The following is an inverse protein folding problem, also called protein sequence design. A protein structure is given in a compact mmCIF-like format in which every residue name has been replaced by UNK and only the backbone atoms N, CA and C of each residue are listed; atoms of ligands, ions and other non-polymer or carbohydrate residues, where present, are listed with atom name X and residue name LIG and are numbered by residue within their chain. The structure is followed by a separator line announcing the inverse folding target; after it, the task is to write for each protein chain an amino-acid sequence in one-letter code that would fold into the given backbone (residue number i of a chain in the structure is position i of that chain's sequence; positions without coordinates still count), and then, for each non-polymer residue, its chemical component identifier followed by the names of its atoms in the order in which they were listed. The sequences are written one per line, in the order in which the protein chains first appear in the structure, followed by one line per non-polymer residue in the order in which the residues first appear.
data_IF_792312876098
#
_entry.id   IF_792312876098
#
_cell.length_a   1.000
_cell.length_b   1.000
_cell.length_c   1.000
_cell.angle_alpha   90.00
_cell.angle_beta   90.00
_cell.angle_gamma   90.00
#
_symmetry.space_group_name_H-M   'P 1'
#
loop_
_entity.id
_entity.type
_entity.pdbx_description
1 polymer ?
#
# COMPACT_ATOMS: atom_id res chain seq x y z
N UNK A 1 -22.31 -11.88 11.92
CA UNK A 1 -21.93 -12.09 10.34
C UNK A 1 -21.21 -13.93 10.37
N UNK A 2 -21.38 -14.43 9.53
CA UNK A 2 -21.09 -16.19 9.30
C UNK A 2 -19.52 -16.12 8.51
N UNK A 3 -19.11 -17.26 8.82
CA UNK A 3 -17.67 -17.24 8.30
C UNK A 3 -17.97 -16.95 6.65
N UNK A 4 -18.88 -17.55 5.80
CA UNK A 4 -18.86 -17.46 5.01
C UNK A 4 -19.57 -15.91 4.41
N UNK A 5 -19.77 -14.85 5.30
CA UNK A 5 -19.78 -13.74 4.83
C UNK A 5 -18.86 -12.58 4.86
N UNK A 6 -17.66 -13.05 6.25
CA UNK A 6 -16.63 -12.76 6.10
C UNK A 6 -15.58 -13.18 4.80
N UNK A 7 -15.65 -14.20 4.43
CA UNK A 7 -15.18 -14.58 3.23
C UNK A 7 -15.20 -13.76 2.21
N UNK A 8 -16.53 -13.30 2.05
CA UNK A 8 -17.08 -12.51 0.83
C UNK A 8 -16.32 -11.40 1.09
N UNK A 9 -16.48 -10.91 2.44
CA UNK A 9 -16.05 -9.55 2.44
C UNK A 9 -14.74 -9.47 2.60
N UNK A 10 -13.71 -10.40 3.00
CA UNK A 10 -12.23 -10.54 2.85
C UNK A 10 -11.52 -10.48 1.26
N UNK A 11 -12.63 -11.33 0.34
CA UNK A 11 -12.51 -11.45 -0.76
C UNK A 11 -12.63 -10.13 -1.03
N UNK A 12 -13.39 -9.41 -1.29
CA UNK A 12 -13.71 -7.84 -1.79
C UNK A 12 -12.70 -6.75 -1.72
N UNK A 13 -12.65 -6.70 -0.46
CA UNK A 13 -11.58 -5.64 0.14
C UNK A 13 -10.01 -5.72 0.02
N UNK A 14 -9.67 -7.46 -0.34
CA UNK A 14 -8.26 -7.96 -0.49
C UNK A 14 -7.80 -7.68 -2.11
N UNK A 15 -8.88 -7.75 -2.92
CA UNK A 15 -9.25 -7.81 -4.27
C UNK A 15 -9.04 -6.17 -4.68
N UNK A 16 -9.65 -5.28 -3.71
CA UNK A 16 -9.67 -3.77 -4.03
C UNK A 16 -8.32 -3.25 -3.84
N UNK A 17 -7.15 -3.95 -2.75
CA UNK A 17 -6.65 -3.86 -2.53
C UNK A 17 -5.17 -3.75 -3.64
N UNK A 18 -5.26 -5.48 -4.18
CA UNK A 18 -4.30 -5.83 -4.98
C UNK A 18 -4.51 -5.29 -6.49
N UNK A 19 -5.99 -4.75 -7.03
CA UNK A 19 -6.47 -4.13 -7.95
C UNK A 19 -5.20 -2.51 -7.84
N UNK A 20 -5.72 -1.94 -6.79
CA UNK A 20 -4.84 -0.45 -6.76
C UNK A 20 -3.78 -0.51 -6.48
N UNK A 21 -3.31 -1.47 -5.80
CA UNK A 21 -1.72 -2.01 -5.21
C UNK A 21 -1.34 -2.16 -6.87
N UNK A 22 -1.62 -3.35 -7.84
CA UNK A 22 -1.23 -3.20 -9.29
C UNK A 22 -1.28 -1.76 -10.10
N UNK A 23 -2.38 -1.42 -10.06
CA UNK A 23 -2.65 -0.23 -10.56
C UNK A 23 -1.60 0.80 -10.72
N UNK A 24 -1.13 1.12 -8.92
CA UNK A 24 -0.30 2.12 -9.17
C UNK A 24 1.15 1.71 -8.86
N UNK A 25 1.30 0.63 -9.03
CA UNK A 25 2.72 -0.14 -9.34
C UNK A 25 3.19 0.13 -11.14
N UNK A 26 1.95 -0.04 -11.78
CA UNK A 26 2.32 0.07 -13.08
C UNK A 26 2.80 1.59 -13.19
N UNK A 27 1.91 2.08 -12.38
CA UNK A 27 2.00 3.97 -12.70
C UNK A 27 3.44 4.22 -12.42
N UNK A 28 3.83 3.68 -11.57
CA UNK A 28 5.00 4.14 -10.58
C UNK A 28 6.14 3.72 -11.18
N UNK A 29 6.14 2.88 -12.12
CA UNK A 29 6.79 2.49 -13.21
C UNK A 29 7.13 2.89 -14.80
N UNK A 30 6.03 4.04 -14.88
CA UNK A 30 5.99 4.63 -16.02
C UNK A 30 4.93 4.38 -16.79
N UNK A 31 4.69 3.19 -16.39
CA UNK A 31 3.72 2.80 -17.29
C UNK A 31 1.90 3.02 -17.49
N UNK A 32 1.04 2.96 -18.40
CA UNK A 32 -0.02 3.59 -18.60
C UNK A 32 -0.95 2.66 -17.53
N UNK A 33 -1.85 2.97 -17.08
CA UNK A 33 -3.43 2.54 -16.61
C UNK A 33 -3.50 1.12 -17.47
N UNK A 34 -3.43 -0.08 -17.27
CA UNK A 34 -4.06 -1.15 -17.46
C UNK A 34 -5.25 -1.59 -17.92
N UNK A 35 -6.08 -0.36 -16.91
CA UNK A 35 -7.73 -1.26 -16.88
C UNK A 35 -8.42 0.43 -16.66
N UNK A 36 -8.26 1.02 -18.01
CA UNK A 36 -8.62 2.43 -18.28
C UNK A 36 -9.87 3.37 -16.70
N UNK A 37 -9.18 2.55 -16.04
CA UNK A 37 -9.63 3.34 -14.84
C UNK A 37 -8.83 4.54 -14.35
N UNK A 38 -8.86 5.70 -14.67
CA UNK A 38 -7.75 7.11 -13.97
C UNK A 38 -7.82 6.56 -12.73
N UNK A 39 -6.43 6.26 -12.49
CA UNK A 39 -6.04 6.31 -11.18
C UNK A 39 -5.71 8.07 -10.89
N UNK A 40 -5.88 8.25 -9.73
CA UNK A 40 -6.33 9.78 -9.18
C UNK A 40 -4.94 10.53 -9.31
N UNK A 41 -3.92 10.00 -9.47
CA UNK A 41 -2.74 10.26 -10.39
C UNK A 41 -1.95 9.44 -11.50
N UNK A 42 -1.40 10.11 -12.68
CA UNK A 42 -0.62 9.75 -13.31
C UNK A 42 0.80 9.89 -13.13
N UNK A 43 1.27 10.41 -12.25
CA UNK A 43 2.69 11.38 -12.48
C UNK A 43 3.18 9.79 -11.21
N UNK A 44 4.69 9.97 -11.64
CA UNK A 44 5.03 8.76 -10.57
C UNK A 44 5.17 8.90 -8.97
N UNK A 45 5.99 9.90 -8.84
CA UNK A 45 5.94 9.59 -7.18
C UNK A 45 4.74 10.43 -6.70
N UNK A 46 3.94 11.39 -6.91
CA UNK A 46 2.41 11.30 -6.33
C UNK A 46 1.32 10.32 -6.23
N UNK A 47 1.98 9.26 -7.96
CA UNK A 47 1.03 8.13 -7.39
C UNK A 47 1.38 7.33 -6.45
N UNK A 48 2.96 6.87 -6.10
CA UNK A 48 3.28 6.39 -5.26
C UNK A 48 2.73 6.35 -3.27
N UNK A 49 2.63 7.65 -3.72
CA UNK A 49 2.17 8.61 -2.36
C UNK A 49 1.02 8.33 -1.70
N UNK A 50 -0.25 8.45 -2.72
CA UNK A 50 -1.16 8.51 -2.66
C UNK A 50 -1.91 6.60 -2.87
N UNK A 51 -0.84 5.94 -3.09
CA UNK A 51 -0.75 4.10 -3.38
C UNK A 51 -0.52 3.97 -1.20
N UNK A 52 0.52 4.42 -1.20
CA UNK A 52 0.90 3.92 0.08
C UNK A 52 -0.29 4.18 1.30
N UNK A 53 -0.91 5.59 0.89
CA UNK A 53 -2.01 5.54 1.74
C UNK A 53 -3.16 5.14 1.59
N UNK A 54 -3.72 4.67 0.79
CA UNK A 54 -5.21 4.08 0.06
C UNK A 54 -4.57 2.40 0.56
N UNK A 55 -3.52 1.70 -0.40
CA UNK A 55 -3.02 0.21 0.49
C UNK A 55 -2.90 0.22 1.76
N UNK A 56 -2.14 1.01 2.50
CA UNK A 56 -2.22 1.14 3.90
C UNK A 56 -3.69 0.70 4.57
N UNK A 57 -4.65 1.82 4.44
CA UNK A 57 -5.79 1.29 4.86
C UNK A 57 -6.49 0.36 4.35
N UNK A 58 -6.41 -0.38 2.86
CA UNK A 58 -7.38 -1.11 2.82
C UNK A 58 -6.24 -2.38 3.06
N UNK A 59 -5.00 -2.74 3.76
CA UNK A 59 -4.32 -3.65 4.02
C UNK A 59 -4.69 -3.86 5.72
N UNK A 60 -4.95 -2.82 6.32
CA UNK A 60 -5.37 -2.74 7.85
C UNK A 60 -6.55 -3.65 7.90
N UNK A 61 -7.41 -3.05 6.87
CA UNK A 61 -8.58 -3.66 6.97
C UNK A 61 -9.18 -5.23 6.42
N UNK A 62 -8.03 -5.49 4.85
CA UNK A 62 -8.52 -6.89 5.04
C UNK A 62 -7.18 -8.12 5.75
N UNK A 63 -6.31 -7.28 6.89
CA UNK A 63 -5.75 -8.33 7.68
C UNK A 63 -6.44 -8.38 8.84
N UNK A 64 -6.99 -7.49 9.20
CA UNK A 64 -8.19 -7.96 10.45
C UNK A 64 -9.50 -8.15 10.06
N UNK A 65 -9.80 -8.08 9.02
CA UNK A 65 -10.57 -9.72 8.86
C UNK A 65 -10.45 -10.42 8.35
N UNK A 66 -9.16 -10.57 7.61
CA UNK A 66 -8.67 -11.79 7.57
C UNK A 66 -8.38 -12.49 8.72
N UNK A 67 -7.26 -11.75 10.24
CA UNK A 67 -7.49 -12.17 11.06
C UNK A 67 -8.81 -12.66 12.55
N UNK A 68 -9.48 -11.77 12.01
CA UNK A 68 -11.27 -12.01 12.49
C UNK A 68 -11.40 -13.74 11.98
N UNK A 69 -11.57 -14.00 10.89
CA UNK A 69 -11.73 -15.15 10.17
C UNK A 69 -11.23 -16.47 10.59
N UNK A 70 -9.85 -16.30 10.57
CA UNK A 70 -8.50 -17.38 11.01
C UNK A 70 -8.87 -17.70 12.88
N UNK A 71 -9.03 -16.74 13.65
CA UNK A 71 -9.92 -16.94 14.69
C UNK A 71 -10.85 -17.61 14.76
N UNK A 72 -11.41 -17.44 14.17
CA UNK A 72 -13.15 -18.40 14.11
C UNK A 72 -13.14 -19.15 13.55
N UNK A 73 -11.73 -19.53 12.77
CA UNK A 73 -11.68 -20.63 11.56
C UNK A 73 -11.04 -22.38 12.66
N UNK A 74 -11.03 -23.49 11.82
CA UNK A 74 -10.44 -24.20 12.71
C UNK A 74 -9.51 -24.87 13.39
N UNK A 75 -9.16 -25.67 13.55
CA UNK A 75 -7.73 -26.48 14.10
C UNK A 75 -7.03 -26.20 12.76
N UNK A 76 -7.39 -26.57 11.72
CA UNK A 76 -6.45 -27.34 10.45
C UNK A 76 -6.58 -25.61 9.61
N UNK A 77 -5.22 -25.94 9.08
CA UNK A 77 -4.54 -24.61 8.30
C UNK A 77 -5.77 -23.94 7.30
N UNK A 78 -6.09 -24.78 6.72
CA UNK A 78 -6.86 -24.68 5.56
C UNK A 78 -8.49 -23.60 6.04
N UNK A 79 -8.65 -24.08 6.85
CA UNK A 79 -10.10 -23.61 7.53
C UNK A 79 -9.91 -22.58 8.42
N UNK A 80 -9.14 -21.71 8.08
CA UNK A 80 -8.35 -20.21 8.77
C UNK A 80 -8.36 -19.32 7.29
N UNK A 81 -8.28 -19.65 6.40
CA UNK A 81 -8.47 -18.91 4.77
C UNK A 81 -9.54 -19.30 4.53
N UNK A 82 -9.65 -17.54 4.24
CA UNK A 82 -10.81 -17.25 3.41
C UNK A 82 -10.97 -17.99 2.07
N UNK A 83 -11.86 -18.93 1.65
CA UNK A 83 -12.01 -18.93 -0.06
C UNK A 83 -12.48 -18.42 -0.94
N UNK A 84 -11.70 -17.76 -1.95
CA UNK A 84 -12.09 -16.85 -3.09
C UNK A 84 -12.46 -17.39 -4.06
N UNK A 85 -14.01 -16.86 -4.49
CA UNK A 85 -14.45 -16.95 -6.05
C UNK A 85 -14.87 -18.86 -6.10
N UNK A 86 -14.89 -19.71 -5.36
CA UNK A 86 -15.35 -20.92 -5.34
C UNK A 86 -16.46 -20.80 -4.52
N UNK A 87 -17.45 -22.01 -4.84
CA UNK A 87 -18.91 -22.02 -3.75
C UNK A 87 -18.24 -23.34 -2.77
N UNK A 88 -17.79 -24.07 -3.80
CA UNK A 88 -17.80 -25.67 -3.01
C UNK A 88 -16.18 -26.08 -3.52
N UNK A 89 -15.23 -25.90 -3.01
CA UNK A 89 -13.76 -26.06 -3.05
C UNK A 89 -13.54 -27.15 -1.64
N UNK A 90 -12.59 -28.64 -2.24
CA UNK A 90 -12.37 -29.24 -0.92
C UNK A 90 -11.35 -28.56 -0.43
N UNK A 91 -11.20 -27.94 0.74
CA UNK A 91 -9.97 -27.06 0.75
C UNK A 91 -9.04 -28.08 1.81
N UNK A 92 -9.31 -29.11 2.32
CA UNK A 92 -9.02 -30.45 2.60
C UNK A 92 -7.90 -31.41 1.87
N UNK A 93 -8.67 -30.99 0.38
CA UNK A 93 -7.25 -31.82 -0.97
C UNK A 93 -5.88 -30.76 -0.93
N UNK A 94 -4.68 -31.32 -1.70
CA UNK A 94 -3.87 -31.01 -2.01
C UNK A 94 -4.08 -29.95 -2.66
N UNK A 95 -4.82 -29.81 -3.99
CA UNK A 95 -5.12 -28.67 -5.04
C UNK A 95 -5.98 -27.70 -4.13
N UNK A 96 -6.84 -27.99 -3.19
CA UNK A 96 -7.54 -26.83 -2.47
C UNK A 96 -6.44 -25.96 -1.27
N UNK A 97 -5.59 -26.75 -0.95
CA UNK A 97 -4.88 -26.15 -0.29
C UNK A 97 -3.70 -24.92 -0.88
N UNK A 98 -3.00 -25.39 -2.46
CA UNK A 98 -1.80 -24.90 -2.89
C UNK A 98 -3.03 -23.50 -3.42
N UNK A 99 -4.03 -23.61 -3.87
CA UNK A 99 -5.29 -22.83 -4.40
C UNK A 99 -4.98 -21.87 -3.47
N UNK A 100 -5.53 -21.78 -2.12
CA UNK A 100 -5.55 -21.01 -0.68
C UNK A 100 -4.29 -20.26 -0.21
N UNK A 101 -3.55 -21.36 -0.67
CA UNK A 101 -1.80 -20.50 -0.20
C UNK A 101 -1.75 -19.73 -1.92
N UNK A 102 -1.70 -19.72 -2.53
CA UNK A 102 -1.68 -18.75 -3.87
C UNK A 102 -2.75 -17.71 -3.95
N UNK A 103 -3.91 -17.74 -2.96
CA UNK A 103 -4.85 -16.51 -3.10
C UNK A 103 -4.49 -15.91 -1.77
N UNK A 104 -4.00 -16.31 -0.70
CA UNK A 104 -3.41 -15.40 0.46
C UNK A 104 -2.36 -14.96 -0.07
N UNK A 105 -1.02 -15.49 -0.49
CA UNK A 105 0.07 -14.87 -1.01
C UNK A 105 -0.22 -13.52 -1.62
N UNK A 106 -1.30 -14.06 -3.00
CA UNK A 106 -1.60 -12.94 -3.97
C UNK A 106 -2.33 -11.83 -3.29
N UNK A 107 -3.52 -12.09 -2.52
CA UNK A 107 -4.34 -10.86 -1.69
C UNK A 107 -3.85 -9.93 -0.85
N UNK A 108 -3.01 -10.75 -0.03
CA UNK A 108 -2.15 -10.63 1.39
C UNK A 108 -0.76 -9.94 1.04
N UNK A 109 -0.12 -10.95 0.22
CA UNK A 109 1.36 -10.67 0.46
C UNK A 109 1.89 -9.76 -0.84
N UNK A 110 0.94 -10.04 -1.66
CA UNK A 110 1.66 -8.89 -3.22
C UNK A 110 1.59 -7.68 -2.96
N UNK A 111 0.66 -6.74 -2.30
CA UNK A 111 0.23 -5.37 -2.06
C UNK A 111 1.44 -4.70 -0.90
N UNK A 112 1.84 -5.97 -0.08
CA UNK A 112 3.13 -5.24 0.91
C UNK A 112 4.45 -5.30 -0.08
N UNK A 113 4.70 -5.71 -1.75
CA UNK A 113 5.78 -6.34 -1.82
C UNK A 113 5.70 -4.55 -3.10
N UNK A 114 4.38 -4.55 -3.30
CA UNK A 114 4.15 -3.38 -3.95
C UNK A 114 3.79 -1.71 -3.16
N UNK A 115 3.93 -2.03 -2.03
CA UNK A 115 3.91 -0.64 -0.63
C UNK A 115 5.85 -0.73 -0.69
N UNK A 116 6.55 -1.95 -0.74
CA UNK A 116 7.94 -1.08 -0.53
C UNK A 116 8.57 -0.75 -1.41
N UNK A 117 8.10 -1.19 -2.85
CA UNK A 117 8.57 -0.23 -4.43
C UNK A 117 7.81 1.24 -3.77
N UNK A 118 6.35 1.36 -3.32
CA UNK A 118 6.12 2.99 -3.21
C UNK A 118 7.21 3.80 -2.68
N UNK A 119 7.15 2.79 -1.18
CA UNK A 119 7.94 3.72 -0.34
C UNK A 119 9.42 3.97 -0.93
N UNK A 120 10.23 3.13 -1.58
CA UNK A 120 11.42 3.04 -2.33
C UNK A 120 11.20 4.62 -2.78
N UNK A 121 10.29 4.52 -4.04
CA UNK A 121 9.91 5.45 -5.67
C UNK A 121 9.78 6.67 -4.13
N UNK A 122 9.41 6.86 -3.08
CA UNK A 122 9.04 8.06 -2.56
C UNK A 122 10.30 8.47 -1.75
N UNK A 123 11.08 7.54 -1.13
CA UNK A 123 12.62 7.59 -0.46
C UNK A 123 14.01 8.01 -1.47
N UNK A 124 13.83 7.78 -2.73
CA UNK A 124 14.21 8.27 -4.13
C UNK A 124 13.96 9.95 -4.45
N UNK A 125 12.93 9.97 -4.35
CA UNK A 125 12.08 11.06 -4.61
C UNK A 125 13.07 12.84 -4.33
N UNK A 126 13.02 13.76 -5.60
CA UNK A 126 14.25 14.69 -5.32
C UNK A 126 12.93 15.86 -4.60
N UNK A 127 12.94 16.67 -3.01
CA UNK A 127 12.19 17.29 -2.48
C UNK A 127 12.90 18.75 -2.71
N UNK A 128 12.41 19.94 -3.03
CA UNK A 128 12.65 21.35 -3.22
C UNK A 128 11.75 22.12 -2.17
N UNK A 129 12.53 23.18 -1.70
CA UNK A 129 11.65 24.42 -0.81
C UNK A 129 11.01 24.95 -2.48
N UNK A 130 9.55 25.96 -1.98
CA UNK A 130 8.60 26.50 -2.74
C UNK A 130 9.74 27.71 -2.73
N UNK A 131 10.04 28.76 -2.62
CA UNK A 131 10.28 29.90 -2.29
C UNK A 131 11.86 29.82 -2.80
N UNK A 132 11.86 30.19 -4.00
CA UNK A 132 13.09 31.05 -5.04
C UNK A 132 14.61 30.23 -4.71
N UNK A 133 14.67 29.00 -3.77
CA UNK A 133 15.62 28.23 -3.56
C UNK A 133 16.09 27.15 -4.20
N UNK A 134 16.54 26.74 -4.82
CA UNK A 134 16.72 25.55 -5.63
C UNK A 134 17.78 24.28 -4.44
N UNK A 135 17.42 24.82 -3.21
CA UNK A 135 17.77 23.43 -2.31
C UNK A 135 16.86 22.26 -2.70
N UNK A 136 17.61 21.39 -2.19
CA UNK A 136 17.34 20.26 -2.28
C UNK A 136 17.31 19.65 -0.56
N UNK A 137 15.88 19.62 -0.10
CA UNK A 137 15.50 18.79 1.28
C UNK A 137 15.51 17.61 1.47
N UNK A 138 16.00 16.44 2.20
CA UNK A 138 15.34 15.63 2.06
C UNK A 138 13.88 15.25 2.66
N UNK A 139 13.01 14.54 2.43
CA UNK A 139 11.69 14.28 2.98
C UNK A 139 11.75 14.15 4.38
N UNK A 140 12.34 13.70 5.29
CA UNK A 140 12.44 13.21 6.70
C UNK A 140 12.73 14.76 7.64
N UNK A 141 12.85 15.93 6.72
CA UNK A 141 14.05 16.90 7.06
C UNK A 141 12.54 17.93 8.24
N UNK A 142 12.79 17.43 9.26
CA UNK A 142 11.87 17.67 10.63
C UNK A 142 12.33 19.16 11.00
N UNK A 143 13.54 19.61 10.60
CA UNK A 143 13.61 21.17 10.26
C UNK A 143 12.92 21.87 9.82
N UNK A 144 12.30 21.73 8.76
CA UNK A 144 11.36 22.59 8.05
C UNK A 144 10.00 22.81 8.85
N UNK A 145 9.49 21.30 10.00
CA UNK A 145 8.51 22.18 10.99
C UNK A 145 8.80 22.85 11.65
N UNK A 146 9.30 23.21 12.33
CA UNK A 146 10.21 23.95 13.58
C UNK A 146 10.45 25.16 12.40
N UNK A 147 10.82 25.35 11.00
CA UNK A 147 11.71 26.63 10.95
C UNK A 147 10.90 27.16 9.65
N UNK A 148 9.76 26.69 8.97
CA UNK A 148 9.37 27.03 7.75
C UNK A 148 8.10 27.07 8.93
N UNK A 149 6.98 28.24 7.90
CA UNK A 149 5.45 28.60 8.36
C UNK A 149 4.82 26.99 7.36
N UNK A 150 4.01 27.07 8.01
CA UNK A 150 2.80 25.60 7.72
C UNK A 150 2.41 26.08 6.24
N UNK A 151 2.20 27.39 5.70
CA UNK A 151 1.89 27.96 4.17
C UNK A 151 2.74 28.00 3.09
N UNK A 152 3.74 27.24 3.43
CA UNK A 152 4.91 26.44 2.45
C UNK A 152 5.01 25.51 2.29
N UNK A 153 3.84 24.53 1.79
CA UNK A 153 4.62 23.08 1.45
C UNK A 153 5.75 23.07 0.26
N UNK A 154 6.76 21.81 0.64
CA UNK A 154 7.78 21.67 0.43
C UNK A 154 7.19 20.57 -1.40
N UNK A 155 7.64 20.96 -2.01
CA UNK A 155 7.62 20.16 -3.69
C UNK A 155 8.20 19.36 -4.03
N UNK A 156 7.50 18.09 -4.03
CA UNK A 156 7.94 16.66 -5.01
C UNK A 156 8.11 16.80 -6.19
N UNK A 157 9.56 16.81 -6.96
CA UNK A 157 9.48 16.91 -8.22
C UNK A 157 9.23 15.32 -8.87
N UNK A 158 7.82 16.03 -9.60
CA UNK A 158 7.51 14.35 -10.59
C UNK A 158 8.57 14.31 -12.03
N UNK A 159 9.18 15.43 -12.07
CA UNK A 159 10.60 15.13 -12.98
C UNK A 159 11.66 16.26 -13.08
N UNK A 160 12.95 15.86 -12.32
CA UNK A 160 14.11 16.39 -12.31
C UNK A 160 14.79 17.15 -13.57
N UNK A 161 15.34 17.87 -14.05
CA UNK A 161 15.83 18.23 -15.26
C UNK A 161 16.91 19.56 -14.43
N UNK A 162 18.39 18.89 -14.24
CA UNK A 162 19.83 19.80 -13.82
C UNK A 162 19.94 20.56 -14.86
N UNK A 163 20.06 21.56 -14.07
CA UNK A 163 20.54 23.25 -14.74
C UNK A 163 19.39 23.91 -15.66
N UNK A 164 17.99 23.42 -15.62
CA UNK A 164 16.80 24.24 -15.32
C UNK A 164 16.93 25.52 -15.20
N UNK A 165 16.13 26.59 -15.91
CA UNK A 165 15.47 27.71 -14.57
C UNK A 165 14.38 27.12 -13.50
N UNK A 166 13.96 26.21 -13.68
CA UNK A 166 13.06 25.99 -13.47
C UNK A 166 13.40 24.41 -12.93
N UNK A 167 14.35 23.62 -12.27
CA UNK A 167 14.67 22.23 -12.18
C UNK A 167 13.68 21.00 -12.05
N UNK A 168 12.19 21.65 -11.22
CA UNK A 168 10.75 20.54 -11.07
C UNK A 168 10.05 20.47 -12.69
N UNK A 169 9.53 20.18 -13.28
CA UNK A 169 8.64 20.27 -14.80
C UNK A 169 7.52 19.62 -13.80
N UNK A 170 7.07 19.94 -13.23
CA UNK A 170 5.51 19.19 -12.33
C UNK A 170 5.79 18.98 -11.03
N UNK A 171 5.09 19.12 -10.18
CA UNK A 171 5.56 19.28 -8.48
C UNK A 171 3.49 18.97 -8.04
N UNK A 172 3.96 17.93 -6.56
CA UNK A 172 2.96 17.72 -6.21
C UNK A 172 3.78 18.76 -4.55
N UNK A 173 2.58 19.20 -3.65
CA UNK A 173 2.86 19.16 -2.55
C UNK A 173 2.72 18.41 -1.32
N UNK A 174 4.26 18.69 -0.46
CA UNK A 174 4.19 17.45 0.56
C UNK A 174 4.46 18.11 1.53
N UNK A 175 4.09 18.40 3.04
CA UNK A 175 4.05 18.34 4.38
C UNK A 175 5.76 17.63 4.84
N UNK A 176 6.90 17.61 4.26
CA UNK A 176 8.05 17.48 5.03
C UNK A 176 7.80 16.94 6.82
N UNK A 177 8.61 15.68 6.60
CA UNK A 177 8.50 14.84 8.34
C UNK A 177 6.48 14.75 8.50
N UNK A 178 6.01 15.52 8.36
CA UNK A 178 4.44 15.05 8.79
C UNK A 178 3.75 14.11 8.07
N UNK A 179 3.77 14.37 6.59
CA UNK A 179 3.21 13.18 5.62
C UNK A 179 3.54 11.94 5.33
N UNK A 180 4.98 12.23 5.37
CA UNK A 180 5.86 11.07 5.85
C UNK A 180 5.67 10.12 6.76
N UNK A 181 5.66 10.98 8.07
CA UNK A 181 5.30 10.32 9.29
C UNK A 181 4.13 9.56 9.88
N UNK A 182 3.05 10.17 8.99
CA UNK A 182 1.00 9.72 9.00
C UNK A 182 1.79 8.45 8.18
N UNK A 183 2.25 8.43 7.20
CA UNK A 183 2.40 7.53 6.02
C UNK A 183 3.12 6.15 6.85
N UNK A 184 4.02 6.92 7.51
CA UNK A 184 5.22 5.10 8.05
C UNK A 184 4.09 4.87 9.44
N UNK A 185 3.80 5.41 10.25
CA UNK A 185 2.72 5.07 11.38
C UNK A 185 1.79 4.36 10.36
N UNK A 186 0.91 4.40 9.68
CA UNK A 186 -0.05 3.80 9.13
C UNK A 186 0.26 2.35 7.98
N UNK A 187 1.85 2.47 7.66
CA UNK A 187 2.33 1.28 7.03
C UNK A 187 2.52 -0.01 8.45
N UNK A 188 3.48 0.50 8.92
CA UNK A 188 3.93 0.27 10.38
C UNK A 188 2.48 -0.29 10.86
N UNK A 189 1.56 -0.30 11.29
CA UNK A 189 0.33 -0.48 11.81
C UNK A 189 -0.60 -1.81 10.81
N UNK A 190 -0.20 -1.38 9.18
CA UNK A 190 -0.55 -2.33 8.56
C UNK A 190 0.46 -3.65 8.60
N UNK A 191 1.63 -3.57 8.99
CA UNK A 191 2.63 -4.67 8.77
C UNK A 191 2.05 -5.27 10.26
N UNK A 192 1.95 -4.67 11.16
CA UNK A 192 1.49 -5.37 12.70
C UNK A 192 0.86 -6.22 12.35
N UNK A 193 -0.73 -5.80 11.85
CA UNK A 193 -2.18 -6.02 11.24
C UNK A 193 -2.26 -7.52 10.77
N UNK A 194 -1.19 -7.48 9.58
CA UNK A 194 -0.53 -8.60 8.43
C UNK A 194 -0.15 -9.28 9.41
N UNK A 195 0.89 -9.20 9.95
CA UNK A 195 1.74 -10.17 10.71
C UNK A 195 1.06 -10.94 11.95
N UNK A 196 0.02 -10.36 12.59
CA UNK A 196 -0.76 -11.03 13.51
C UNK A 196 -1.98 -11.45 12.65
N UNK A 197 -2.47 -11.26 11.58
CA UNK A 197 -2.98 -12.54 10.75
C UNK A 197 -2.49 -13.71 9.98
N UNK A 198 -1.61 -13.23 9.60
CA UNK A 198 -0.48 -14.67 9.06
C UNK A 198 -0.09 -15.35 9.97
N UNK A 199 0.70 -15.07 11.23
CA UNK A 199 0.61 -16.08 12.73
C UNK A 199 -0.47 -16.40 12.95
N UNK A 200 -2.19 -15.71 12.62
CA UNK A 200 -3.08 -16.72 13.36
C UNK A 200 -3.45 -17.83 12.10
N UNK A 201 -3.23 -17.69 11.13
CA UNK A 201 -3.12 -18.90 10.35
C UNK A 201 -2.17 -19.78 9.91
N UNK A 202 -0.92 -19.19 10.21
CA UNK A 202 0.36 -20.37 10.39
C UNK A 202 0.46 -21.17 11.54
N UNK A 203 0.23 -20.45 12.79
CA UNK A 203 0.14 -20.97 14.11
C UNK A 203 -1.02 -22.33 14.54
N UNK A 204 -0.43 -23.63 14.75
CA UNK A 204 -1.51 -24.24 14.92
C UNK A 204 -1.98 -24.07 16.81
N UNK A 205 -2.88 -24.21 17.17
CA UNK A 205 -3.56 -23.49 18.59
C UNK A 205 -4.08 -25.02 19.32
#
# INVERSE_FOLDING_TARGET
MTQVQLSKIWSVVSAALLYYALNSWIVAQGGNEVFGAKLVLSQRVPAAMVAILVCSVLAIASSAIGLLYARRGGKRWHERIPVVGFEAIDTASVEGRVYQGAMLALLSGLPFVAMIYFWYSLLTAQVMLNEGSKKLIGLWNLGWLWNSKLSDPARICTNFTEGAIDPCTGSATILPGVEPGLFACLSLLALFIAAKHWKAVVLRR
#
